data_IF_319314565284
#
_entry.id   IF_319314565284
#
_cell.length_a   1.000
_cell.length_b   1.000
_cell.length_c   1.000
_cell.angle_alpha   90.00
_cell.angle_beta   90.00
_cell.angle_gamma   90.00
#
_symmetry.space_group_name_H-M   'P 1'
#
loop_
_entity.id
_entity.type
_entity.pdbx_description
1 polymer ?
#
# COMPACT_ATOMS: atom_id res chain seq x y z
N UNK A 1 -7.75 1.67 12.04
CA UNK A 1 -8.22 1.55 10.69
C UNK A 1 -6.11 1.23 10.17
N UNK A 2 -5.95 0.39 9.76
CA UNK A 2 -4.35 0.22 9.21
C UNK A 2 -4.04 1.40 7.79
N UNK A 3 -3.25 1.92 8.23
CA UNK A 3 -2.57 2.48 7.20
C UNK A 3 -1.12 2.81 7.14
N UNK A 4 -0.77 2.36 6.09
CA UNK A 4 1.09 1.91 5.62
C UNK A 4 1.72 3.24 5.35
N UNK A 5 1.05 4.48 5.15
CA UNK A 5 1.32 5.49 5.20
C UNK A 5 0.44 6.66 5.33
N UNK A 6 0.87 8.08 5.39
CA UNK A 6 -0.13 9.10 5.72
C UNK A 6 -0.41 9.77 4.61
N UNK A 7 -1.94 10.42 4.97
CA UNK A 7 -2.48 10.98 4.12
C UNK A 7 -1.65 12.16 3.05
N UNK A 8 -0.93 12.64 3.87
CA UNK A 8 0.43 13.97 3.96
C UNK A 8 1.48 13.58 2.78
N UNK A 9 1.93 12.45 2.95
CA UNK A 9 2.78 11.70 2.12
C UNK A 9 2.74 11.10 0.87
N UNK A 10 1.19 11.11 1.01
CA UNK A 10 0.57 10.24 -0.51
C UNK A 10 0.06 11.45 -1.21
N UNK A 11 -0.33 12.44 -0.66
CA UNK A 11 -0.53 13.65 -1.42
C UNK A 11 0.73 14.41 -2.34
N UNK A 12 1.64 14.73 -1.12
CA UNK A 12 2.70 15.44 -1.60
C UNK A 12 3.26 14.20 -2.23
N UNK A 13 3.41 12.85 -2.80
CA UNK A 13 4.08 12.23 -3.54
C UNK A 13 2.61 11.59 -5.31
N UNK A 14 1.47 12.18 -5.02
CA UNK A 14 0.85 12.54 -6.20
C UNK A 14 0.40 13.55 -6.81
N UNK A 15 1.46 14.54 -6.09
CA UNK A 15 1.06 15.98 -6.01
C UNK A 15 -0.48 16.62 -6.02
N UNK A 16 -1.35 16.06 -5.27
CA UNK A 16 -2.58 16.89 -5.31
C UNK A 16 -2.39 17.53 -3.81
N UNK A 17 -2.69 19.35 -4.04
CA UNK A 17 -2.15 20.49 -3.19
C UNK A 17 -3.76 20.36 -2.67
N UNK A 18 -4.98 20.52 -2.97
CA UNK A 18 -5.91 20.93 -2.49
C UNK A 18 -6.45 19.15 -0.92
N UNK A 19 -7.75 19.96 -0.65
CA UNK A 19 -8.18 19.05 0.70
C UNK A 19 -9.17 18.36 0.00
N UNK A 20 -10.03 18.67 -1.61
CA UNK A 20 -11.27 18.41 -1.71
C UNK A 20 -11.26 16.69 -1.79
N UNK A 21 -10.39 15.67 -1.48
CA UNK A 21 -10.34 14.41 -2.17
C UNK A 21 -9.86 13.58 -0.79
N UNK A 22 -9.66 14.58 0.02
CA UNK A 22 -8.75 13.70 1.29
C UNK A 22 -9.47 12.48 1.95
N UNK A 23 -11.37 12.66 1.99
CA UNK A 23 -11.66 11.52 2.35
C UNK A 23 -11.59 10.43 1.60
N UNK A 24 -11.33 10.43 0.15
CA UNK A 24 -11.60 9.27 -0.66
C UNK A 24 -9.96 8.92 -0.99
N UNK A 25 -8.63 9.87 -0.63
CA UNK A 25 -7.49 9.49 -0.45
C UNK A 25 -7.49 8.84 0.81
N UNK A 26 -7.85 8.91 1.69
CA UNK A 26 -8.00 8.17 3.33
C UNK A 26 -8.97 6.57 3.18
N UNK A 27 -9.80 7.07 2.52
CA UNK A 27 -10.15 5.67 2.12
C UNK A 27 -9.43 4.47 1.22
N UNK A 28 -8.45 5.11 0.13
CA UNK A 28 -7.84 4.35 -0.74
C UNK A 28 -6.28 4.39 -0.05
N UNK A 29 -6.01 4.98 0.70
CA UNK A 29 -4.77 4.22 1.78
C UNK A 29 -5.37 3.23 2.41
N UNK A 30 -6.58 3.20 3.40
CA UNK A 30 -7.11 2.02 3.92
C UNK A 30 -7.18 0.63 3.29
N UNK A 31 -7.67 0.67 1.90
CA UNK A 31 -7.50 0.09 1.41
C UNK A 31 -6.35 -0.23 -0.09
N UNK A 32 -5.56 -0.20 0.07
CA UNK A 32 -4.20 -0.10 -0.29
C UNK A 32 -3.48 -1.27 0.38
N UNK A 33 -3.25 -0.41 2.15
CA UNK A 33 -2.82 -0.64 2.86
C UNK A 33 -3.23 -2.19 3.67
N UNK A 34 -4.56 -2.70 3.33
CA UNK A 34 -4.86 -3.96 3.71
C UNK A 34 -4.57 -5.07 2.86
N UNK A 35 -4.72 -4.63 1.23
CA UNK A 35 -4.26 -5.26 0.20
C UNK A 35 -2.21 -5.65 0.25
N UNK A 36 -1.81 -4.53 0.43
CA UNK A 36 -0.26 -4.91 0.46
C UNK A 36 0.18 -6.19 1.94
N UNK A 37 -0.80 -5.95 2.68
CA UNK A 37 -0.47 -6.63 3.68
C UNK A 37 -0.97 -8.27 3.68
N UNK A 38 -2.38 -7.84 3.03
CA UNK A 38 -2.51 -9.25 2.18
C UNK A 38 -1.92 -10.01 1.65
N UNK A 39 -1.40 -9.44 0.50
CA UNK A 39 -0.34 -9.90 -0.60
C UNK A 39 1.04 -10.26 0.34
N UNK A 40 1.48 -9.75 1.28
CA UNK A 40 2.63 -10.05 2.14
C UNK A 40 2.99 -11.21 3.02
N UNK A 41 1.30 -11.70 3.41
CA UNK A 41 0.66 -13.21 4.31
C UNK A 41 1.41 -12.95 5.40
N UNK A 42 1.85 -14.09 6.54
CA UNK A 42 2.60 -14.54 7.21
C UNK A 42 4.04 -13.58 7.93
N UNK A 43 4.51 -12.69 6.34
CA UNK A 43 5.68 -12.24 6.12
C UNK A 43 5.41 -10.25 6.79
N UNK A 44 4.38 -9.74 6.24
CA UNK A 44 3.75 -9.08 7.43
C UNK A 44 3.75 -8.56 8.52
N UNK A 45 3.69 -9.65 9.21
CA UNK A 45 3.85 -9.66 10.95
C UNK A 45 4.80 -9.17 11.42
N UNK A 46 6.01 -9.86 10.64
CA UNK A 46 7.58 -9.73 10.58
C UNK A 46 7.73 -8.52 10.25
N UNK A 47 7.64 -8.28 8.95
CA UNK A 47 8.18 -6.62 8.39
C UNK A 47 7.20 -5.67 8.89
N UNK A 48 6.23 -5.15 9.71
CA UNK A 48 5.26 -4.32 9.69
C UNK A 48 5.25 -4.16 11.52
N UNK A 49 5.93 -5.15 12.33
CA UNK A 49 5.47 -5.62 13.84
C UNK A 49 4.50 -5.35 14.34
N UNK A 50 3.05 -6.48 13.64
CA UNK A 50 1.52 -5.86 13.75
C UNK A 50 1.58 -6.24 14.56
N UNK A 51 0.95 -5.18 16.19
CA UNK A 51 -0.05 -6.04 17.18
C UNK A 51 -1.25 -7.09 16.96
N UNK A 52 -1.39 -7.38 18.43
CA UNK A 52 -2.47 -7.90 18.66
C UNK A 52 -3.95 -7.60 17.55
N UNK A 53 -4.26 -5.85 17.36
CA UNK A 53 -4.85 -6.09 16.97
C UNK A 53 -4.74 -5.97 15.39
N UNK A 54 -3.68 -5.95 15.10
CA UNK A 54 -3.55 -5.72 13.39
C UNK A 54 -2.78 -4.51 13.31
N UNK A 55 -2.57 -3.43 13.98
CA UNK A 55 -1.91 -2.02 13.50
C UNK A 55 -0.23 -2.26 14.10
N UNK A 56 0.21 -1.14 13.23
CA UNK A 56 1.53 -0.88 13.38
C UNK A 56 1.84 -0.53 14.98
N UNK A 57 2.82 -1.58 15.15
CA UNK A 57 3.48 -0.79 16.88
C UNK A 57 3.75 0.62 16.66
N UNK A 58 3.35 0.96 17.48
CA UNK A 58 3.71 2.31 18.11
C UNK A 58 5.29 2.48 17.81
N UNK A 59 5.83 3.27 17.33
CA UNK A 59 7.28 3.57 16.50
C UNK A 59 7.70 3.00 15.77
N UNK A 60 7.61 2.20 15.11
CA UNK A 60 8.22 1.04 14.04
C UNK A 60 7.94 1.81 12.68
N UNK A 61 9.04 2.08 12.02
CA UNK A 61 8.78 2.43 10.47
C UNK A 61 8.76 1.65 9.49
N UNK A 62 7.57 1.98 8.70
CA UNK A 62 7.21 0.81 7.63
C UNK A 62 8.54 1.25 6.66
N UNK A 63 8.72 -0.24 6.64
CA UNK A 63 9.99 -0.19 5.03
C UNK A 63 9.53 0.66 4.24
N UNK A 64 10.53 1.48 3.32
CA UNK A 64 10.48 2.03 2.32
C UNK A 64 9.83 1.54 1.18
N UNK A 65 10.12 0.41 0.48
CA UNK A 65 9.57 -0.24 -0.56
C UNK A 65 8.05 -0.47 -0.47
N UNK A 66 7.33 -0.78 0.81
CA UNK A 66 6.23 -1.23 1.50
C UNK A 66 5.28 0.34 1.47
N UNK A 67 6.28 1.60 1.65
CA UNK A 67 5.52 2.73 1.60
C UNK A 67 5.31 3.10 0.16
N UNK A 68 6.61 2.91 -0.49
CA UNK A 68 5.89 3.34 -2.31
C UNK A 68 4.90 2.29 -2.60
N UNK A 69 5.18 0.99 -2.46
CA UNK A 69 3.91 0.20 -3.09
C UNK A 69 2.94 0.61 -3.09
N UNK A 70 2.43 0.95 -1.82
CA UNK A 70 1.04 1.67 -1.23
C UNK A 70 0.52 3.11 -1.88
N UNK A 71 1.73 3.79 -1.94
CA UNK A 71 1.50 4.77 -2.78
C UNK A 71 1.24 4.71 -4.26
N UNK A 72 2.08 3.57 -4.45
CA UNK A 72 1.66 3.27 -6.21
C UNK A 72 0.46 2.42 -6.46
N UNK A 73 -0.52 1.55 -5.33
CA UNK A 73 -1.23 1.37 -5.76
C UNK A 73 -2.51 2.19 -4.87
N UNK A 74 -2.28 3.20 -4.34
CA UNK A 74 -3.22 4.67 -4.18
C UNK A 74 -3.27 5.21 -5.56
N UNK A 75 -2.02 5.64 -5.99
CA UNK A 75 -2.46 6.37 -6.85
C UNK A 75 -2.71 5.60 -8.25
N UNK A 76 -2.88 4.12 -8.75
CA UNK A 76 -3.58 3.43 -9.59
C UNK A 76 -4.88 3.49 -9.22
N UNK A 77 -5.38 3.31 -7.78
CA UNK A 77 -6.67 3.12 -7.77
C UNK A 77 -7.48 4.85 -7.68
N UNK A 78 -6.70 5.54 -7.58
CA UNK A 78 -7.17 6.90 -7.68
C UNK A 78 -7.27 7.67 -9.28
N UNK A 79 -6.49 7.30 -10.16
CA UNK A 79 -6.29 7.37 -11.44
C UNK A 79 -7.58 6.70 -11.87
N UNK A 80 -8.17 5.55 -11.66
CA UNK A 80 -8.67 4.95 -12.76
C UNK A 80 -10.31 4.18 -11.67
N UNK A 81 -10.77 4.90 -10.92
CA UNK A 81 -11.63 4.45 -9.66
C UNK A 81 -13.07 3.67 -10.10
N UNK A 82 -13.25 3.87 -11.46
CA UNK A 82 -14.06 3.02 -12.62
C UNK A 82 -13.98 1.86 -13.54
N UNK A 83 -12.80 2.17 -13.81
CA UNK A 83 -12.39 0.83 -14.82
C UNK A 83 -10.73 0.33 -14.52
N UNK A 84 -10.11 -0.46 -15.69
CA UNK A 84 -8.87 -0.67 -15.29
C UNK A 84 -7.89 -0.59 -16.94
N UNK A 85 -8.03 0.56 -17.70
CA UNK A 85 -7.80 0.63 -18.62
C UNK A 85 -6.60 0.80 -19.16
N UNK A 86 -5.60 0.79 -18.41
CA UNK A 86 -3.67 0.33 -18.47
C UNK A 86 -3.69 -1.13 -18.45
N UNK A 87 -4.78 -2.28 -17.74
CA UNK A 87 -5.25 -3.73 -17.46
C UNK A 87 -3.90 -3.60 -16.57
N UNK A 88 -3.72 -2.96 -15.46
CA UNK A 88 -3.00 -2.71 -14.30
C UNK A 88 -3.46 -3.78 -13.45
N UNK A 89 -4.60 -4.42 -13.47
CA UNK A 89 -5.10 -5.42 -13.08
C UNK A 89 -5.42 -6.91 -13.37
N UNK A 90 -4.76 -7.70 -12.87
CA UNK A 90 -5.01 -9.00 -13.42
C UNK A 90 -5.89 -9.83 -11.60
N UNK A 91 -6.78 -10.83 -12.35
CA UNK A 91 -7.31 -11.42 -11.25
C UNK A 91 -6.62 -12.08 -10.14
N UNK A 92 -6.53 -11.50 -9.08
CA UNK A 92 -5.83 -12.43 -7.55
C UNK A 92 -4.22 -11.53 -7.10
N UNK A 93 -4.22 -10.46 -8.43
CA UNK A 93 -2.73 -9.73 -8.48
C UNK A 93 -2.64 -8.41 -8.24
N UNK A 94 -1.91 -7.92 -7.27
CA UNK A 94 -1.58 -6.50 -7.43
C UNK A 94 -0.88 -5.84 -8.31
N UNK A 95 -0.96 -4.93 -9.23
CA UNK A 95 -0.77 -4.13 -9.98
C UNK A 95 1.39 -4.37 -10.43
N UNK A 96 1.92 -4.49 -11.70
CA UNK A 96 3.05 -5.30 -11.60
C UNK A 96 4.02 -4.13 -10.77
N UNK A 97 4.04 -2.82 -10.60
CA UNK A 97 5.12 -2.19 -10.28
C UNK A 97 4.96 -1.96 -8.48
N UNK A 98 3.84 -2.76 -7.65
CA UNK A 98 3.68 -3.19 -6.73
C UNK A 98 4.02 -4.44 -6.07
N UNK A 99 3.56 -5.15 -6.92
CA UNK A 99 4.39 -6.79 -7.20
C UNK A 99 5.95 -6.61 -7.16
N UNK A 100 6.82 -6.27 -7.97
CA UNK A 100 8.27 -5.92 -8.18
C UNK A 100 8.81 -5.58 -6.78
N UNK A 101 8.01 -4.67 -6.31
CA UNK A 101 8.77 -4.25 -4.66
C UNK A 101 8.26 -5.04 -3.92
N UNK A 102 7.06 -5.94 -3.67
CA UNK A 102 7.01 -6.71 -2.84
C UNK A 102 7.14 -7.97 -2.84
N UNK A 103 7.43 -8.56 -4.30
CA UNK A 103 7.73 -9.75 -4.32
C UNK A 103 9.10 -10.28 -3.20
N UNK A 104 10.29 -9.95 -3.56
CA UNK A 104 11.19 -10.39 -2.33
C UNK A 104 10.54 -10.83 -0.96
N UNK A 105 10.41 -9.47 -0.69
CA UNK A 105 9.77 -9.27 1.08
C UNK A 105 9.08 -10.38 1.38
N UNK A 106 8.05 -10.67 0.50
CA UNK A 106 6.99 -12.15 0.31
C UNK A 106 7.58 -13.10 0.43
N UNK A 107 8.87 -13.27 -0.55
CA UNK A 107 9.23 -14.34 -0.83
C UNK A 107 10.95 -14.42 -1.16
N UNK A 108 11.35 -14.22 0.41
CA UNK A 108 12.68 -13.73 0.48
C UNK A 108 13.54 -15.19 -0.26
N UNK A 109 14.36 -14.53 -1.23
CA UNK A 109 15.48 -15.78 -1.56
C UNK A 109 16.45 -16.24 -0.49
N UNK A 110 16.43 -17.36 -0.56
CA UNK A 110 17.10 -18.20 0.71
C UNK A 110 18.33 -18.17 0.30
N UNK A 111 19.38 -17.42 2.01
CA UNK A 111 20.63 -17.04 1.95
C UNK A 111 20.97 -18.45 2.70
#
# INVERSE_FOLDING_TARGET
MLALVTLEVVKAALLVDTDDDDDTLELLIYAASRSVVKYLKARAEVLLDLDSSGEISSGFEVPPEIVVATIFLVGTLYREPDGDAEKAFEQGYLPKPVTALLYPLRDPALA
#
